data_IF_850114822110
#
_entry.id   IF_850114822110
#
_cell.length_a   1.000
_cell.length_b   1.000
_cell.length_c   1.000
_cell.angle_alpha   90.00
_cell.angle_beta   90.00
_cell.angle_gamma   90.00
#
_symmetry.space_group_name_H-M   'P 1'
#
loop_
_entity.id
_entity.type
_entity.pdbx_description
1 polymer ?
#
# COMPACT_ATOMS: atom_id res chain seq x y z
N UNK A 1 40.24 9.33 1.31
CA UNK A 1 39.10 8.92 0.37
C UNK A 1 39.14 10.34 -0.72
N UNK A 2 38.86 10.20 -2.03
CA UNK A 2 39.37 11.35 -2.92
C UNK A 2 37.99 11.83 -3.14
N UNK A 3 37.42 13.13 -3.21
CA UNK A 3 36.50 13.97 -3.15
C UNK A 3 35.10 13.59 -4.37
N UNK A 4 35.78 13.08 -5.41
CA UNK A 4 35.01 12.64 -6.32
C UNK A 4 34.42 10.92 -5.73
N UNK A 5 34.98 10.31 -4.83
CA UNK A 5 34.38 8.93 -4.33
C UNK A 5 32.68 9.59 -3.29
N UNK A 6 33.27 10.64 -2.21
CA UNK A 6 32.14 11.05 -1.69
C UNK A 6 30.76 11.40 -2.70
N UNK A 7 31.12 11.87 -3.96
CA UNK A 7 30.04 12.59 -4.35
C UNK A 7 29.54 11.45 -5.20
N UNK A 8 29.86 10.35 -5.59
CA UNK A 8 29.76 9.17 -6.43
C UNK A 8 28.53 8.75 -5.23
N UNK A 9 29.06 8.63 -4.45
CA UNK A 9 28.25 7.92 -2.64
C UNK A 9 26.94 8.57 -2.56
N UNK A 10 26.70 9.79 -2.71
CA UNK A 10 25.83 10.87 -2.43
C UNK A 10 24.75 10.80 -3.15
N UNK A 11 25.05 10.55 -4.46
CA UNK A 11 24.38 10.01 -5.48
C UNK A 11 23.24 8.88 -5.56
N UNK A 12 24.55 7.57 -5.43
CA UNK A 12 23.80 6.35 -5.33
C UNK A 12 22.52 6.19 -4.18
N UNK A 13 23.50 7.30 -2.62
CA UNK A 13 22.46 7.20 -1.33
C UNK A 13 21.05 8.17 -1.85
N UNK A 14 21.07 8.69 -2.58
CA UNK A 14 20.12 9.28 -2.85
C UNK A 14 19.31 8.48 -3.98
N UNK A 15 19.59 8.13 -4.85
CA UNK A 15 19.07 7.12 -6.14
C UNK A 15 18.34 5.91 -5.01
N UNK A 16 19.08 5.17 -4.08
CA UNK A 16 18.27 4.29 -3.50
C UNK A 16 17.08 4.69 -2.53
N UNK A 17 17.61 6.18 -1.76
CA UNK A 17 16.20 6.57 -1.11
C UNK A 17 15.17 6.87 -1.88
N UNK A 18 15.28 7.75 -3.27
CA UNK A 18 14.04 7.52 -4.01
C UNK A 18 13.44 6.50 -4.46
N UNK A 19 14.33 5.36 -4.15
CA UNK A 19 14.03 4.29 -5.35
C UNK A 19 12.85 3.52 -3.79
N UNK A 20 13.56 3.22 -2.84
CA UNK A 20 12.86 3.11 -1.48
C UNK A 20 11.60 3.42 -0.99
N UNK A 21 11.35 5.05 -1.26
CA UNK A 21 10.12 5.79 -1.37
C UNK A 21 9.55 5.71 -2.36
N UNK A 22 10.13 5.31 -4.13
CA UNK A 22 8.82 5.05 -4.99
C UNK A 22 7.87 3.63 -4.72
N UNK A 23 8.93 2.88 -3.79
CA UNK A 23 8.36 1.40 -3.47
C UNK A 23 7.01 1.66 -2.47
N UNK A 24 7.63 2.46 -1.56
CA UNK A 24 6.42 2.84 -0.24
C UNK A 24 5.19 3.27 -1.37
N UNK A 25 5.28 4.41 -2.16
CA UNK A 25 4.22 5.30 -2.73
C UNK A 25 3.30 3.95 -3.63
N UNK A 26 4.27 3.02 -4.40
CA UNK A 26 2.69 2.04 -5.03
C UNK A 26 2.49 0.97 -3.99
N UNK A 27 2.94 0.92 -2.69
CA UNK A 27 2.26 -0.22 -1.59
C UNK A 27 1.40 0.70 -1.25
N UNK A 28 1.06 1.62 -0.79
CA UNK A 28 0.42 3.14 -0.42
C UNK A 28 -0.96 3.29 -1.59
N UNK A 29 -0.44 2.68 -2.68
CA UNK A 29 -1.54 3.09 -4.23
C UNK A 29 -2.25 1.45 -3.83
N UNK A 30 -1.55 0.75 -4.11
CA UNK A 30 -2.14 -0.63 -3.50
C UNK A 30 -3.24 -0.99 -2.67
N UNK A 31 -2.80 -0.29 -1.82
CA UNK A 31 -3.37 -0.67 -0.41
C UNK A 31 -5.09 0.53 -0.43
N UNK A 32 -4.65 1.60 -1.42
CA UNK A 32 -5.70 2.43 -1.41
C UNK A 32 -6.76 2.42 -2.22
N UNK A 33 -6.23 0.97 -3.17
CA UNK A 33 -6.99 0.57 -4.43
C UNK A 33 -8.12 -0.32 -3.89
N UNK A 34 -7.48 -1.52 -2.66
CA UNK A 34 -8.38 -2.00 -2.33
C UNK A 34 -9.07 -1.80 -0.98
N UNK A 35 -8.53 -0.39 -0.87
CA UNK A 35 -10.07 0.02 0.10
C UNK A 35 -10.81 0.91 -0.12
N UNK A 36 -10.84 1.10 -1.42
CA UNK A 36 -11.98 1.73 -2.26
C UNK A 36 -12.43 0.74 -2.92
N UNK A 37 -12.15 -0.63 -3.32
CA UNK A 37 -12.98 -1.60 -3.48
C UNK A 37 -13.88 -2.78 -2.59
N UNK A 38 -12.86 -2.47 -1.21
CA UNK A 38 -14.13 -2.54 -0.01
C UNK A 38 -14.80 -1.82 0.39
N UNK A 39 -14.82 -0.80 0.18
CA UNK A 39 -15.89 0.71 0.46
C UNK A 39 -17.42 0.29 -0.83
N UNK A 40 -16.53 0.07 -1.99
CA UNK A 40 -17.83 -0.51 -2.83
C UNK A 40 -18.26 -1.66 -2.70
N UNK A 41 -17.77 -2.61 -2.39
CA UNK A 41 -18.26 -3.93 -1.90
C UNK A 41 -19.50 -3.63 -0.64
N UNK A 42 -19.34 -2.99 0.23
CA UNK A 42 -20.04 -2.48 1.61
C UNK A 42 -21.33 -2.33 0.69
N UNK A 43 -21.03 -1.13 -0.28
CA UNK A 43 -21.92 -0.25 -0.53
C UNK A 43 -22.81 -1.01 -1.69
N UNK A 44 -22.81 -1.90 -2.41
CA UNK A 44 -23.53 -2.84 -2.71
C UNK A 44 -24.60 -3.58 -2.08
N UNK A 45 -24.13 -3.56 -0.75
CA UNK A 45 -24.88 -4.70 0.28
C UNK A 45 -26.17 -3.94 0.49
N UNK A 46 -25.87 -2.39 0.93
CA UNK A 46 -27.25 -1.79 0.78
C UNK A 46 -28.47 -1.64 -0.45
N UNK A 47 -27.93 -2.05 -1.39
CA UNK A 47 -28.99 -1.55 -2.46
C UNK A 47 -29.88 -3.03 -2.62
N UNK A 48 -29.26 -4.15 -2.25
CA UNK A 48 -29.86 -5.07 -2.54
C UNK A 48 -31.38 -5.29 -1.98
N UNK A 49 -32.06 -4.69 -1.48
CA UNK A 49 -33.42 -4.72 -0.34
C UNK A 49 -34.36 -4.45 -0.84
N UNK A 50 -35.06 -3.48 -1.81
CA UNK A 50 -36.10 -2.76 -1.80
C UNK A 50 -37.13 -3.23 -2.50
N UNK A 51 -37.63 -4.00 -3.42
CA UNK A 51 -38.53 -4.11 -3.80
C UNK A 51 -38.46 -5.81 -4.84
N UNK A 52 -39.15 -6.61 -4.43
CA UNK A 52 -39.69 -7.50 -4.63
C UNK A 52 -41.54 -8.72 -4.64
N UNK A 53 -41.83 -8.60 -5.55
CA UNK A 53 -43.48 -9.97 -5.56
C UNK A 53 -43.23 -11.31 -4.79
N UNK A 54 -44.27 -12.06 -4.31
CA UNK A 54 -43.59 -13.32 -3.57
C UNK A 54 -43.10 -14.30 -4.50
N UNK A 55 -43.97 -14.66 -5.24
CA UNK A 55 -43.06 -16.11 -6.65
C UNK A 55 -42.10 -15.54 -6.83
N UNK A 56 -41.60 -14.11 -6.93
CA UNK A 56 -40.15 -13.78 -7.26
C UNK A 56 -39.09 -14.14 -6.33
N UNK A 57 -39.94 -13.69 -5.03
CA UNK A 57 -39.16 -13.80 -3.44
C UNK A 57 -38.26 -15.11 -3.20
N UNK A 58 -38.57 -16.18 -3.74
CA UNK A 58 -37.62 -17.47 -3.23
C UNK A 58 -36.51 -17.45 -4.22
N UNK A 59 -36.83 -17.04 -5.64
CA UNK A 59 -35.56 -16.86 -6.31
C UNK A 59 -34.79 -15.51 -6.46
N UNK A 60 -35.32 -14.60 -5.61
CA UNK A 60 -34.90 -13.48 -5.26
C UNK A 60 -33.68 -13.42 -4.12
N UNK A 61 -34.51 -14.40 -3.04
CA UNK A 61 -33.94 -15.06 -1.72
C UNK A 61 -31.75 -15.97 -2.16
N UNK A 62 -32.87 -16.84 -2.77
CA UNK A 62 -31.61 -17.59 -3.35
C UNK A 62 -30.12 -16.36 -4.20
N UNK A 63 -30.74 -16.13 -5.17
CA UNK A 63 -29.42 -15.15 -5.20
C UNK A 63 -29.08 -14.16 -4.45
N UNK A 64 -29.59 -13.60 -3.48
CA UNK A 64 -29.31 -12.66 -2.21
C UNK A 64 -28.20 -13.39 -1.71
N UNK A 65 -28.84 -14.80 -1.27
CA UNK A 65 -28.32 -15.68 -0.55
C UNK A 65 -26.51 -15.74 -1.14
N UNK A 66 -26.45 -15.57 -2.53
CA UNK A 66 -25.29 -16.73 -3.02
C UNK A 66 -24.41 -15.50 -3.62
N UNK A 67 -25.14 -14.28 -3.75
CA UNK A 67 -24.25 -12.97 -3.98
C UNK A 67 -23.56 -12.29 -2.71
N UNK A 68 -24.83 -12.34 -1.16
CA UNK A 68 -23.93 -11.96 0.62
C UNK A 68 -22.96 -13.18 0.50
N UNK A 69 -23.01 -14.41 0.57
CA UNK A 69 -21.78 -15.34 0.26
C UNK A 69 -20.34 -14.89 -0.80
N UNK A 70 -20.79 -14.47 -1.76
CA UNK A 70 -19.87 -14.13 -2.56
C UNK A 70 -19.15 -12.84 -2.23
N UNK A 71 -20.01 -11.87 -1.67
CA UNK A 71 -19.49 -10.76 -0.99
C UNK A 71 -18.53 -11.02 0.15
N UNK A 72 -19.24 -11.74 0.96
CA UNK A 72 -18.25 -12.24 2.08
C UNK A 72 -16.82 -12.81 2.37
N UNK A 73 -16.95 -13.45 1.14
CA UNK A 73 -15.70 -14.41 0.51
C UNK A 73 -14.63 -12.98 -0.15
N UNK A 74 -15.23 -12.47 -1.13
CA UNK A 74 -14.12 -11.00 -1.44
C UNK A 74 -14.01 -10.44 -0.71
N UNK A 75 -14.83 -9.55 0.48
CA UNK A 75 -14.44 -8.70 1.84
C UNK A 75 -13.57 -9.81 2.99
N UNK A 76 -13.36 -11.27 2.58
CA UNK A 76 -12.01 -11.74 3.52
C UNK A 76 -10.60 -11.48 2.80
N UNK A 77 -11.10 -11.96 1.19
CA UNK A 77 -9.93 -11.78 0.56
C UNK A 77 -9.10 -10.68 0.52
N UNK A 78 -10.02 -9.37 -0.19
CA UNK A 78 -9.08 -8.35 0.25
C UNK A 78 -8.78 -7.69 1.74
N UNK A 79 -9.16 -7.86 2.81
CA UNK A 79 -8.50 -8.02 4.02
C UNK A 79 -7.45 -8.52 4.41
N UNK A 80 -7.37 -9.62 4.26
CA UNK A 80 -6.06 -10.43 3.76
C UNK A 80 -4.64 -10.09 3.31
N UNK A 81 -5.60 -9.14 1.38
CA UNK A 81 -4.61 -8.66 1.15
C UNK A 81 -4.06 -7.54 1.12
N UNK A 82 -4.90 -6.48 1.86
CA UNK A 82 -4.57 -5.33 2.83
C UNK A 82 -3.62 -5.70 3.83
N UNK A 83 -3.35 -6.41 5.03
CA UNK A 83 -2.99 -7.06 5.47
C UNK A 83 -1.82 -7.41 5.53
N UNK A 84 -1.53 -8.07 4.34
CA UNK A 84 0.10 -8.31 3.52
C UNK A 84 0.29 -7.20 3.03
N UNK A 85 0.01 -6.18 2.62
CA UNK A 85 0.35 -4.79 1.86
C UNK A 85 0.93 -3.92 3.03
N UNK A 86 -0.31 -4.08 4.08
CA UNK A 86 0.51 -3.44 5.39
C UNK A 86 1.81 -3.58 6.23
N UNK A 87 1.92 -5.24 5.87
CA UNK A 87 3.30 -5.54 6.51
C UNK A 87 4.13 -5.48 5.79
N UNK A 88 4.38 -5.21 4.07
CA UNK A 88 4.96 -5.41 3.39
C UNK A 88 5.50 -3.31 3.72
N UNK A 89 4.32 -2.50 3.79
CA UNK A 89 4.45 -1.61 4.05
C UNK A 89 5.65 -0.76 5.43
N UNK A 90 5.61 -1.64 6.21
CA UNK A 90 6.20 -1.66 7.36
C UNK A 90 7.39 -1.73 7.32
N UNK A 91 7.93 -3.09 6.72
CA UNK A 91 8.70 -3.61 6.52
C UNK A 91 9.78 -2.24 5.23
N UNK A 92 8.75 -1.65 4.17
CA UNK A 92 9.56 -0.66 3.40
C UNK A 92 10.32 0.52 3.98
N UNK A 93 9.21 1.02 5.25
CA UNK A 93 9.40 2.39 5.75
C UNK A 93 10.57 2.25 6.30
N UNK A 94 11.21 0.65 7.06
CA UNK A 94 12.40 0.56 7.88
C UNK A 94 13.17 0.92 7.00
N UNK A 95 13.39 -0.02 4.99
CA UNK A 95 14.43 0.25 4.29
C UNK A 95 14.34 1.74 3.98
N UNK A 96 13.62 2.45 3.64
CA UNK A 96 13.32 3.93 3.52
C UNK A 96 13.96 4.59 4.43
N UNK A 97 14.07 4.11 5.77
CA UNK A 97 14.56 5.11 7.01
C UNK A 97 16.38 5.30 6.78
N UNK A 98 16.51 3.59 6.58
CA UNK A 98 17.48 3.34 6.90
C UNK A 98 18.31 4.01 5.38
N UNK A 99 18.04 4.58 4.67
CA UNK A 99 18.44 4.75 3.07
C UNK A 99 18.66 6.17 3.22
N UNK A 100 17.05 6.87 4.02
CA UNK A 100 17.65 8.18 4.42
C UNK A 100 19.05 8.45 5.74
N UNK A 101 19.00 8.11 6.70
CA UNK A 101 20.42 7.74 7.45
C UNK A 101 21.38 8.30 6.44
N UNK A 102 21.86 6.43 5.40
CA UNK A 102 23.32 6.78 4.87
C UNK A 102 22.99 8.35 4.22
N UNK A 103 21.95 8.70 3.60
CA UNK A 103 21.93 9.83 2.84
C UNK A 103 22.29 11.05 4.29
N UNK A 104 22.05 11.20 5.50
CA UNK A 104 22.04 12.31 6.32
C UNK A 104 23.29 11.97 6.70
N UNK A 105 24.11 10.78 6.97
CA UNK A 105 25.45 10.44 7.13
C UNK A 105 26.54 11.04 5.78
N UNK A 106 26.05 10.50 5.14
CA UNK A 106 27.00 11.55 3.56
C UNK A 106 27.09 13.06 3.49
N UNK A 107 25.83 13.55 3.78
CA UNK A 107 25.58 14.84 3.83
C UNK A 107 26.69 15.34 5.09
N UNK A 108 26.83 14.84 6.20
CA UNK A 108 27.22 15.15 6.90
C UNK A 108 28.80 15.39 7.11
N UNK A 109 29.17 14.01 6.46
CA UNK A 109 30.33 13.87 5.86
C UNK A 109 31.44 14.61 5.15
N UNK A 110 30.35 15.05 4.50
CA UNK A 110 30.90 16.22 2.82
C UNK A 110 30.88 17.39 4.09
N UNK A 111 30.10 18.58 4.73
CA UNK A 111 31.03 19.16 6.18
C UNK A 111 31.95 19.35 6.13
N UNK A 112 31.92 18.34 7.30
CA UNK A 112 33.17 17.98 8.49
C UNK A 112 34.59 18.25 7.29
N UNK A 113 34.51 17.81 5.98
CA UNK A 113 35.44 17.83 5.02
C UNK A 113 36.09 19.27 4.47
N UNK A 114 34.72 20.17 4.38
CA UNK A 114 34.89 21.68 4.47
C UNK A 114 35.21 22.47 5.15
N UNK A 115 35.34 21.36 6.59
CA UNK A 115 35.61 22.70 7.69
C UNK A 115 36.97 22.64 7.85
N UNK A 116 38.21 21.75 7.77
CA UNK A 116 39.67 21.67 7.92
C UNK A 116 40.38 22.02 6.41
#
# INVERSE_FOLDING_TARGET
MKRRNLEKLKILAKLKLDTELGKLKALESANQILSEEFTSLAQSAACYGTDTDIETTIAYCELSSRWNDWRSMRAVEINTERSNIMAEIDAQKNKAAKAFGQTQALKSLSKSKNSR
#
